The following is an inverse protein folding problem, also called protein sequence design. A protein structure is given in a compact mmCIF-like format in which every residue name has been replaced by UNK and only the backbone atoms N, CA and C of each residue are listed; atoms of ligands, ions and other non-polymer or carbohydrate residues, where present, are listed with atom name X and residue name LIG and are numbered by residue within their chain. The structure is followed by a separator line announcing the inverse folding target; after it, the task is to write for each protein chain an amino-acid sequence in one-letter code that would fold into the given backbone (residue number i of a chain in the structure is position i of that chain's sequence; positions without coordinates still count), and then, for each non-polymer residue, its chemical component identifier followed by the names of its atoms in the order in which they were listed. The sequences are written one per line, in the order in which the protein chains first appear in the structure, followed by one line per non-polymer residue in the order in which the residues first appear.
data_IF_713901784508
#
_entry.id   IF_713901784508
#
_cell.length_a   1.000
_cell.length_b   1.000
_cell.length_c   1.000
_cell.angle_alpha   90.00
_cell.angle_beta   90.00
_cell.angle_gamma   90.00
#
_symmetry.space_group_name_H-M   'P 1'
#
loop_
_entity.id
_entity.type
_entity.pdbx_description
1 polymer ?
#
# COMPACT_ATOMS: atom_id res chain seq x y z
N UNK A 1 4.85 -30.58 -8.12
CA UNK A 1 3.95 -29.35 -8.70
C UNK A 1 4.13 -28.42 -7.72
N UNK A 2 4.38 -27.20 -7.63
CA UNK A 2 5.10 -26.29 -6.54
C UNK A 2 3.80 -25.94 -5.65
N UNK A 3 3.22 -26.17 -4.63
CA UNK A 3 2.45 -25.45 -3.37
C UNK A 3 2.80 -24.28 -3.56
N UNK A 4 2.52 -23.37 -4.49
CA UNK A 4 2.99 -21.30 -3.97
C UNK A 4 2.60 -21.15 -2.87
N UNK A 5 3.15 -21.20 -1.68
CA UNK A 5 3.08 -20.38 -0.52
C UNK A 5 2.44 -19.22 -0.50
N UNK A 6 0.67 -19.15 -0.67
CA UNK A 6 0.05 -18.17 -0.48
C UNK A 6 0.16 -17.65 0.83
N UNK A 7 1.42 -17.03 1.70
CA UNK A 7 1.51 -15.80 2.69
C UNK A 7 0.26 -15.03 1.52
N UNK A 8 -1.31 -14.89 2.48
CA UNK A 8 -1.72 -14.22 2.81
C UNK A 8 -1.04 -12.72 3.22
N UNK A 9 -1.00 -12.04 1.65
CA UNK A 9 -0.59 -10.80 1.87
C UNK A 9 -1.72 -10.12 1.87
N UNK A 10 -1.80 -9.96 3.28
CA UNK A 10 -3.15 -8.89 3.48
C UNK A 10 -3.42 -7.60 3.25
N UNK A 11 -3.33 -7.73 1.48
CA UNK A 11 -3.29 -6.27 1.04
C UNK A 11 -4.93 -5.36 1.48
N UNK A 12 -4.50 -4.32 1.59
CA UNK A 12 -5.87 -3.45 2.44
C UNK A 12 -5.93 -2.65 1.04
N UNK A 13 -7.20 -2.47 0.57
CA UNK A 13 -7.74 -1.49 -0.75
C UNK A 13 -8.05 -0.06 0.00
N UNK A 14 -7.99 1.10 -0.57
CA UNK A 14 -8.62 2.54 0.08
C UNK A 14 -8.93 3.10 -1.69
N UNK A 15 -10.28 3.51 -1.40
CA UNK A 15 -10.62 4.75 -2.40
C UNK A 15 -10.55 6.04 -1.92
N UNK A 16 -10.01 6.95 -2.54
CA UNK A 16 -9.69 8.48 -2.27
C UNK A 16 -9.90 9.27 -3.13
N UNK A 17 -10.57 10.26 -3.45
CA UNK A 17 -10.86 11.45 -4.22
C UNK A 17 -10.41 12.94 -4.10
N UNK A 18 -9.41 13.11 -4.79
CA UNK A 18 -8.76 14.48 -4.88
C UNK A 18 -9.10 14.96 -6.42
N UNK A 19 -9.20 16.50 -6.20
CA UNK A 19 -9.70 17.31 -6.96
C UNK A 19 -10.55 16.77 -7.89
N UNK A 20 -11.43 15.79 -7.73
CA UNK A 20 -12.52 15.41 -8.55
C UNK A 20 -12.19 13.91 -9.02
N UNK A 21 -10.90 13.54 -9.11
CA UNK A 21 -10.26 12.21 -10.02
C UNK A 21 -10.23 11.65 -8.33
N UNK A 22 -11.09 9.93 -8.93
CA UNK A 22 -10.26 9.29 -8.10
C UNK A 22 -9.19 8.11 -8.18
N UNK A 23 -8.89 8.10 -6.68
CA UNK A 23 -7.19 7.50 -6.83
C UNK A 23 -8.16 6.40 -6.21
N UNK A 24 -7.56 4.85 -6.57
CA UNK A 24 -7.29 3.46 -5.53
C UNK A 24 -6.24 3.26 -4.90
N UNK A 25 -5.86 2.91 -4.13
CA UNK A 25 -4.71 2.55 -3.03
C UNK A 25 -4.71 1.38 -2.62
N UNK A 26 -3.80 0.63 -3.12
CA UNK A 26 -3.51 -0.93 -2.58
C UNK A 26 -2.07 -1.06 -1.62
N UNK A 27 -2.42 -1.35 -0.79
CA UNK A 27 -1.19 -1.40 0.18
C UNK A 27 -0.94 -2.86 0.70
N UNK A 28 -0.02 -3.08 0.95
CA UNK A 28 0.31 -4.65 1.36
C UNK A 28 1.74 -4.77 2.65
N UNK A 29 1.61 -5.22 3.67
CA UNK A 29 2.64 -5.72 4.60
C UNK A 29 3.88 -6.41 3.90
N UNK A 30 5.13 -6.65 3.90
CA UNK A 30 5.86 -7.63 3.47
C UNK A 30 6.43 -7.64 4.64
N UNK A 31 6.47 -9.11 5.42
CA UNK A 31 7.03 -9.29 6.63
C UNK A 31 8.29 -10.06 6.26
N UNK A 32 9.36 -9.33 6.24
CA UNK A 32 10.46 -9.43 6.21
C UNK A 32 11.03 -10.50 7.19
N UNK A 33 11.86 -11.85 6.28
CA UNK A 33 12.37 -12.73 7.73
C UNK A 33 13.23 -12.83 9.02
N UNK A 34 13.52 -10.78 9.12
CA UNK A 34 14.93 -10.74 10.01
C UNK A 34 13.59 -9.17 11.30
N UNK A 35 12.38 -9.73 10.78
CA UNK A 35 11.59 -8.63 11.88
C UNK A 35 11.12 -7.50 11.59
N UNK A 36 11.94 -7.25 10.32
CA UNK A 36 11.36 -5.66 9.26
C UNK A 36 10.26 -5.81 8.54
N UNK A 37 9.22 -4.95 9.00
CA UNK A 37 7.66 -4.94 8.27
C UNK A 37 8.15 -4.24 7.38
N UNK A 38 8.13 -4.13 6.51
CA UNK A 38 7.92 -3.04 4.93
C UNK A 38 6.53 -2.90 4.53
N UNK A 39 6.52 -2.05 4.14
CA UNK A 39 4.82 -1.55 3.74
C UNK A 39 5.41 -1.15 2.30
N UNK A 40 5.03 -1.93 1.03
CA UNK A 40 4.50 -1.44 -0.11
C UNK A 40 3.00 -1.23 -0.68
N UNK A 41 2.73 0.11 -1.44
CA UNK A 41 1.49 0.59 -1.79
C UNK A 41 1.53 0.40 -3.74
N UNK A 42 0.82 0.52 -4.30
CA UNK A 42 0.47 0.66 -5.87
C UNK A 42 -0.98 1.39 -6.00
N UNK A 43 -0.43 2.39 -6.84
CA UNK A 43 -1.61 3.62 -6.87
C UNK A 43 -2.10 3.35 -8.62
N UNK A 44 -3.81 3.28 -8.50
CA UNK A 44 -4.88 3.47 -9.76
C UNK A 44 -5.54 4.97 -9.94
N UNK A 45 -5.52 5.62 -11.02
CA UNK A 45 -6.21 6.37 -11.48
C UNK A 45 -6.79 5.82 -12.71
N UNK A 46 -8.25 5.92 -12.46
CA UNK A 46 -9.50 5.29 -13.92
C UNK A 46 -8.77 4.82 -14.23
N UNK A 47 -8.71 3.61 -13.43
CA UNK A 47 -8.00 1.96 -13.99
C UNK A 47 -6.55 1.84 -14.70
N UNK A 48 -6.42 2.94 -14.45
CA UNK A 48 -4.46 2.93 -15.10
C UNK A 48 -3.96 2.90 -13.72
N UNK A 49 -2.53 1.72 -13.56
CA UNK A 49 -1.44 1.90 -12.74
C UNK A 49 -0.47 3.05 -12.86
N UNK A 50 -0.93 4.54 -12.03
CA UNK A 50 -0.29 5.32 -12.10
C UNK A 50 0.89 5.78 -11.33
N UNK A 51 1.47 4.44 -9.71
CA UNK A 51 2.27 4.10 -9.32
C UNK A 51 2.42 2.81 -8.97
N UNK A 52 3.42 1.67 -9.40
CA UNK A 52 3.79 0.29 -9.02
C UNK A 52 3.55 0.16 -7.68
N UNK A 53 4.19 -0.86 -7.01
CA UNK A 53 4.93 -1.75 -5.93
C UNK A 53 5.61 -0.81 -5.21
N UNK A 54 5.56 0.65 -4.54
CA UNK A 54 6.46 1.52 -3.59
C UNK A 54 6.45 1.17 -2.79
N UNK A 55 7.88 0.79 -1.79
CA UNK A 55 8.50 0.72 -0.88
C UNK A 55 7.74 2.06 -0.07
N UNK A 56 7.16 1.92 0.86
CA UNK A 56 6.80 2.67 2.02
C UNK A 56 5.24 2.66 2.40
N UNK A 57 5.10 3.34 4.04
CA UNK A 57 4.21 3.33 4.91
C UNK A 57 3.06 4.67 3.84
N UNK A 58 1.93 4.39 3.62
CA UNK A 58 0.75 5.32 2.64
C UNK A 58 0.25 6.22 4.28
N UNK A 59 0.73 5.51 5.41
CA UNK A 59 0.41 6.42 6.39
C UNK A 59 1.24 7.88 7.15
N UNK A 60 3.08 8.04 6.10
CA UNK A 60 3.41 8.80 6.20
C UNK A 60 3.56 9.57 5.55
N UNK A 61 2.45 9.35 4.23
CA UNK A 61 2.12 10.51 3.29
C UNK A 61 0.79 10.87 3.49
N UNK A 62 -0.29 10.73 4.40
CA UNK A 62 -1.24 11.11 4.65
C UNK A 62 -1.80 11.95 5.81
N UNK A 63 -0.51 11.38 6.56
CA UNK A 63 -0.60 12.00 8.20
C UNK A 63 0.84 12.98 8.28
N UNK A 64 0.11 14.32 7.56
CA UNK A 64 1.40 15.24 8.12
C UNK A 64 1.18 15.75 9.46
N UNK A 65 0.36 15.18 10.14
CA UNK A 65 -0.09 15.36 11.66
C UNK A 65 0.17 14.39 13.29
N UNK A 66 0.63 12.83 13.06
CA UNK A 66 0.81 12.45 14.26
C UNK A 66 2.31 12.16 14.98
N UNK A 67 3.20 13.60 14.65
CA UNK A 67 4.00 13.88 15.57
C UNK A 67 3.75 14.90 16.70
N UNK A 68 2.56 14.30 17.86
CA UNK A 68 2.91 15.39 18.87
C UNK A 68 2.14 14.14 20.22
N UNK A 69 2.82 13.95 21.23
CA UNK A 69 2.66 12.51 21.99
C UNK A 69 3.68 12.39 22.65
#
# INVERSE_FOLDING_TARGET
MSQQDEVGMDSHRMKICIGGTTYVIESRALDLSEGERFYEYRVWCEDQVVKDWTQGNMADFFAPGLRQG
#
